data_IF_752349110120
#
_entry.id   IF_752349110120
#
_cell.length_a   1.000
_cell.length_b   1.000
_cell.length_c   1.000
_cell.angle_alpha   90.00
_cell.angle_beta   90.00
_cell.angle_gamma   90.00
#
_symmetry.space_group_name_H-M   'P 1'
#
loop_
_entity.id
_entity.type
_entity.pdbx_description
1 polymer ?
#
# COMPACT_ATOMS: atom_id res chain seq x y z
N UNK A 1 9.29 11.21 -14.82
CA UNK A 1 9.32 11.38 -16.41
C UNK A 1 9.33 12.90 -16.64
N UNK A 2 9.90 13.40 -18.32
CA UNK A 2 10.40 14.96 -18.19
C UNK A 2 8.89 15.27 -18.93
N UNK A 3 8.74 17.01 -19.55
CA UNK A 3 7.72 16.98 -20.21
C UNK A 3 7.77 16.94 -21.46
N UNK A 4 9.04 16.77 -21.93
CA UNK A 4 9.72 16.31 -23.41
C UNK A 4 8.98 14.52 -23.62
N UNK A 5 9.39 14.03 -22.82
CA UNK A 5 9.35 12.54 -22.35
C UNK A 5 7.81 12.13 -22.59
N UNK A 6 7.04 12.95 -22.40
CA UNK A 6 5.33 12.89 -22.43
C UNK A 6 4.67 13.53 -23.38
N UNK A 7 5.58 14.53 -24.21
CA UNK A 7 5.38 14.86 -25.38
C UNK A 7 5.42 14.13 -26.51
N UNK A 8 6.07 13.47 -26.50
CA UNK A 8 7.28 12.17 -27.25
C UNK A 8 5.89 11.55 -27.23
N UNK A 9 5.87 11.08 -25.81
CA UNK A 9 4.65 9.78 -26.21
C UNK A 9 3.81 10.41 -26.35
N UNK A 10 2.92 11.09 -26.48
CA UNK A 10 1.81 11.51 -26.68
C UNK A 10 2.13 11.47 -28.32
N UNK A 11 2.71 12.28 -29.21
CA UNK A 11 3.10 12.37 -30.81
C UNK A 11 3.30 10.83 -30.93
N UNK A 12 3.97 10.09 -30.90
CA UNK A 12 3.92 8.36 -30.48
C UNK A 12 2.08 7.86 -31.24
N UNK A 13 1.53 8.00 -30.01
CA UNK A 13 0.19 7.61 -29.95
C UNK A 13 -0.70 8.18 -31.06
N UNK A 14 -0.59 9.89 -31.00
CA UNK A 14 -1.11 10.63 -32.63
C UNK A 14 -0.80 10.09 -33.48
N UNK A 15 0.69 9.78 -33.86
CA UNK A 15 0.77 8.74 -34.82
C UNK A 15 0.64 7.36 -35.28
N UNK A 16 0.47 6.91 -34.14
CA UNK A 16 0.20 5.49 -34.12
C UNK A 16 -1.73 5.43 -34.81
N UNK A 17 -2.71 6.18 -33.71
CA UNK A 17 -3.67 6.39 -34.26
C UNK A 17 -4.36 7.05 -35.62
N UNK A 18 -3.40 7.63 -36.30
CA UNK A 18 -3.81 8.53 -37.24
C UNK A 18 -4.55 10.18 -36.63
N UNK A 19 -4.06 10.59 -35.65
CA UNK A 19 -4.78 12.02 -35.01
C UNK A 19 -3.95 12.89 -35.28
N UNK A 20 -4.11 14.19 -35.95
CA UNK A 20 -3.25 15.40 -36.24
C UNK A 20 -3.49 16.12 -35.35
N UNK A 21 -4.05 15.78 -33.90
CA UNK A 21 -3.81 16.60 -32.79
C UNK A 21 -4.75 16.28 -31.83
N UNK A 22 -3.99 16.18 -30.69
CA UNK A 22 -3.80 14.72 -29.42
C UNK A 22 -4.91 15.59 -28.50
N UNK A 23 -3.93 16.66 -27.99
CA UNK A 23 -4.58 17.61 -26.83
C UNK A 23 -3.81 19.15 -27.02
N UNK A 24 -4.80 19.25 -26.36
CA UNK A 24 -4.48 20.93 -26.23
C UNK A 24 -3.96 21.51 -25.23
N UNK A 25 -3.07 22.95 -24.95
CA UNK A 25 -1.91 22.97 -24.27
C UNK A 25 -2.22 23.04 -22.65
N UNK A 26 -3.79 23.55 -22.52
CA UNK A 26 -3.77 23.20 -20.71
C UNK A 26 -4.98 21.91 -20.38
N UNK A 27 -4.81 21.32 -21.46
CA UNK A 27 -5.48 19.75 -20.99
C UNK A 27 -4.13 18.87 -21.04
N UNK A 28 -2.52 19.03 -22.07
CA UNK A 28 -1.63 18.54 -21.88
C UNK A 28 -0.88 18.68 -19.95
N UNK A 29 -0.78 20.16 -20.05
CA UNK A 29 -0.13 20.29 -18.34
C UNK A 29 -1.11 19.75 -17.78
N UNK A 30 -2.06 19.48 -17.37
CA UNK A 30 -2.79 18.31 -16.52
C UNK A 30 -2.62 17.05 -16.80
N UNK A 31 -2.44 16.75 -17.14
CA UNK A 31 -2.31 14.88 -18.08
C UNK A 31 -0.52 15.09 -17.42
N UNK A 32 0.29 15.39 -17.56
CA UNK A 32 1.77 15.46 -17.21
C UNK A 32 1.43 15.59 -15.89
N UNK A 33 0.89 16.50 -15.17
CA UNK A 33 1.06 16.78 -13.55
C UNK A 33 0.53 15.16 -13.38
N UNK A 34 -0.62 14.68 -13.86
CA UNK A 34 -0.69 13.26 -13.43
C UNK A 34 0.06 12.29 -13.51
N UNK A 35 1.24 12.26 -14.35
CA UNK A 35 2.10 11.69 -14.90
C UNK A 35 3.59 11.68 -14.84
N UNK A 36 3.96 12.80 -14.27
CA UNK A 36 4.95 12.96 -13.99
C UNK A 36 6.40 12.40 -13.17
N UNK A 37 5.50 11.64 -11.96
CA UNK A 37 6.03 10.62 -11.22
C UNK A 37 6.27 9.29 -12.33
N UNK A 38 6.39 8.99 -13.20
CA UNK A 38 6.22 7.42 -13.88
C UNK A 38 7.38 7.86 -14.36
N UNK A 39 8.63 6.76 -14.10
CA UNK A 39 9.50 6.27 -14.70
C UNK A 39 9.55 6.61 -16.32
N UNK A 40 10.77 7.20 -16.55
CA UNK A 40 11.29 7.45 -18.18
C UNK A 40 11.20 5.90 -18.83
N UNK A 41 12.08 4.85 -17.96
CA UNK A 41 11.93 3.58 -18.40
C UNK A 41 10.85 3.21 -18.78
N UNK A 42 9.64 3.73 -17.86
CA UNK A 42 8.35 2.87 -18.37
C UNK A 42 7.35 3.05 -19.55
N UNK A 43 8.07 4.03 -20.54
CA UNK A 43 7.03 5.11 -21.28
C UNK A 43 7.05 3.69 -22.34
N UNK A 44 8.36 2.89 -23.06
CA UNK A 44 7.96 2.24 -24.49
C UNK A 44 7.21 1.22 -24.20
N UNK A 45 7.16 -0.08 -22.68
CA UNK A 45 5.93 -0.27 -22.13
C UNK A 45 4.51 0.25 -22.26
N UNK A 46 4.48 1.18 -21.78
CA UNK A 46 3.40 1.71 -21.65
C UNK A 46 2.81 2.30 -22.94
N UNK A 47 3.33 2.24 -24.02
CA UNK A 47 3.13 2.60 -25.33
C UNK A 47 2.51 1.35 -25.94
N UNK A 48 3.51 -0.11 -25.60
CA UNK A 48 3.43 -1.14 -26.32
C UNK A 48 1.52 -1.77 -26.14
N UNK A 49 1.67 -1.71 -24.91
CA UNK A 49 0.54 -2.12 -23.86
C UNK A 49 -0.86 -1.37 -24.79
N UNK A 50 -0.73 0.34 -24.79
CA UNK A 50 -1.75 0.85 -25.16
C UNK A 50 -2.22 0.06 -26.74
N UNK A 51 -1.12 0.55 -27.80
CA UNK A 51 -1.39 0.09 -28.81
C UNK A 51 -1.63 -1.40 -28.85
N UNK A 52 -1.27 -2.48 -27.73
CA UNK A 52 -1.66 -3.93 -28.16
C UNK A 52 -3.13 -3.88 -27.53
N UNK A 53 -3.55 -3.88 -26.31
CA UNK A 53 -4.91 -3.61 -26.36
C UNK A 53 -5.98 -3.02 -26.55
N UNK A 54 -5.30 -1.47 -27.09
CA UNK A 54 -6.60 -0.39 -26.96
C UNK A 54 -6.67 -0.62 -28.69
N UNK A 55 -7.93 -0.92 -29.25
CA UNK A 55 -8.35 -0.30 -30.28
C UNK A 55 -8.09 0.92 -30.77
N UNK A 56 -8.45 1.69 -30.01
CA UNK A 56 -8.86 3.55 -30.18
C UNK A 56 -7.59 3.89 -28.87
N UNK A 57 -7.97 5.45 -29.41
CA UNK A 57 -7.31 6.20 -28.19
C UNK A 57 -7.85 6.23 -26.93
N UNK A 58 -7.84 5.93 -25.54
CA UNK A 58 -8.14 5.52 -24.41
C UNK A 58 -8.63 7.59 -24.18
N UNK A 59 -10.33 7.78 -23.70
CA UNK A 59 -10.72 8.78 -23.40
C UNK A 59 -10.00 9.55 -22.62
N UNK A 60 -9.76 8.57 -21.29
CA UNK A 60 -9.26 9.13 -20.19
C UNK A 60 -7.84 8.40 -20.38
N UNK A 61 -6.65 8.95 -21.27
CA UNK A 61 -5.12 8.58 -21.50
C UNK A 61 -4.56 8.59 -20.04
N UNK A 62 -4.54 9.42 -19.06
CA UNK A 62 -3.92 9.52 -18.21
C UNK A 62 -4.00 8.76 -16.62
N UNK A 63 -5.10 7.66 -17.24
CA UNK A 63 -5.78 6.66 -15.87
C UNK A 63 -4.88 5.31 -16.44
N UNK A 64 -5.54 4.90 -17.85
CA UNK A 64 -4.54 4.26 -18.82
C UNK A 64 -2.76 4.45 -18.46
N UNK A 65 -2.23 5.58 -18.90
CA UNK A 65 -0.18 5.18 -18.55
C UNK A 65 -0.18 5.18 -16.99
N UNK A 66 -0.91 5.42 -16.11
CA UNK A 66 -0.81 5.06 -15.00
C UNK A 66 -1.04 3.83 -14.42
N UNK A 67 -2.13 3.27 -14.83
CA UNK A 67 -2.24 2.03 -15.22
C UNK A 67 -1.14 0.88 -15.58
N UNK A 68 -0.60 0.91 -16.71
CA UNK A 68 0.42 0.32 -17.27
C UNK A 68 1.51 0.60 -16.73
N UNK A 69 2.34 1.72 -16.10
CA UNK A 69 2.97 2.25 -15.13
C UNK A 69 3.19 1.54 -13.39
N UNK A 70 2.29 1.66 -13.28
CA UNK A 70 2.03 0.51 -12.15
C UNK A 70 2.14 -1.00 -12.60
N UNK A 71 1.47 -1.36 -13.28
CA UNK A 71 1.92 -2.50 -14.11
C UNK A 71 3.13 -3.24 -14.11
N UNK A 72 4.18 -2.26 -15.31
CA UNK A 72 5.93 -1.91 -15.59
C UNK A 72 6.57 -2.30 -14.22
N UNK A 73 5.82 -1.42 -12.80
CA UNK A 73 6.31 -1.53 -11.83
C UNK A 73 6.23 -2.34 -11.25
N UNK A 74 5.34 -3.22 -10.96
CA UNK A 74 5.01 -4.91 -10.40
C UNK A 74 5.89 -5.96 -11.35
N UNK A 75 6.02 -5.46 -12.32
CA UNK A 75 6.86 -6.74 -13.24
C UNK A 75 8.66 -6.20 -13.27
N UNK A 76 8.70 -5.26 -13.44
CA UNK A 76 10.30 -4.69 -13.39
C UNK A 76 10.89 -4.39 -12.10
N UNK A 77 10.28 -3.75 -11.36
CA UNK A 77 10.59 -3.52 -9.59
C UNK A 77 9.89 -5.07 -9.00
N UNK A 78 10.46 -5.70 -8.66
CA UNK A 78 10.19 -6.75 -7.93
C UNK A 78 10.26 -5.78 -6.26
N UNK A 79 9.02 -5.90 -5.93
CA UNK A 79 9.49 -4.72 -4.87
C UNK A 79 10.51 -5.53 -4.11
N UNK A 80 11.13 -4.90 -3.38
CA UNK A 80 12.76 -5.38 -2.59
C UNK A 80 12.04 -5.38 -1.12
N UNK A 81 10.57 -5.23 -0.65
CA UNK A 81 10.42 -4.96 0.67
C UNK A 81 8.92 -6.08 0.33
N UNK A 82 9.36 -7.31 -0.50
CA UNK A 82 8.69 -8.54 0.75
C UNK A 82 9.53 -8.22 1.87
N UNK A 83 9.78 -8.21 3.00
CA UNK A 83 10.05 -8.11 4.22
C UNK A 83 10.12 -9.27 4.29
N UNK A 84 11.34 -10.05 4.41
CA UNK A 84 11.27 -11.95 4.51
C UNK A 84 10.86 -11.97 6.10
N UNK A 85 9.59 -13.06 6.52
CA UNK A 85 9.74 -13.22 7.70
C UNK A 85 10.76 -13.10 8.45
N UNK A 86 11.11 -12.52 9.38
CA UNK A 86 11.98 -12.57 10.77
C UNK A 86 11.59 -13.52 11.70
N UNK A 87 11.79 -15.07 11.79
CA UNK A 87 11.49 -15.78 12.73
C UNK A 87 11.73 -14.83 14.10
N UNK A 88 10.27 -15.09 14.95
CA UNK A 88 10.25 -14.21 16.20
C UNK A 88 9.35 -15.00 17.11
N UNK A 89 9.99 -14.99 17.97
CA UNK A 89 9.53 -15.86 19.12
C UNK A 89 8.21 -15.34 19.59
N UNK A 90 8.35 -14.22 19.55
CA UNK A 90 7.70 -13.10 20.53
C UNK A 90 6.31 -12.92 19.70
N UNK A 91 6.29 -13.06 18.89
CA UNK A 91 5.00 -13.03 18.30
C UNK A 91 4.95 -14.18 17.09
N UNK A 92 5.45 -14.77 17.36
CA UNK A 92 5.03 -15.94 16.31
C UNK A 92 5.33 -15.90 14.70
N UNK A 93 6.40 -14.80 14.55
CA UNK A 93 6.72 -14.26 13.41
C UNK A 93 5.12 -13.66 12.80
N UNK A 94 4.53 -13.49 13.14
CA UNK A 94 3.16 -13.16 12.46
C UNK A 94 3.39 -11.34 12.30
N UNK A 95 4.16 -10.75 13.57
CA UNK A 95 4.00 -9.01 13.55
C UNK A 95 2.96 -8.84 14.57
N UNK A 96 2.36 -9.78 15.18
CA UNK A 96 1.37 -8.69 16.07
C UNK A 96 1.20 -9.70 17.30
N UNK A 97 0.85 -9.32 18.53
CA UNK A 97 1.05 -9.61 19.70
C UNK A 97 -0.09 -9.54 20.22
N UNK A 98 -1.20 -10.71 20.13
CA UNK A 98 -2.63 -10.59 21.00
C UNK A 98 -2.72 -10.46 22.62
N UNK A 99 -3.31 -9.82 23.21
CA UNK A 99 -4.17 -9.80 24.10
C UNK A 99 -4.92 -9.40 24.67
N UNK A 100 -5.65 -9.60 26.26
CA UNK A 100 -7.06 -9.22 26.44
C UNK A 100 -6.56 -7.87 27.29
N UNK A 101 -6.90 -7.23 27.01
CA UNK A 101 -7.53 -5.79 27.76
C UNK A 101 -8.22 -5.73 28.99
N UNK A 102 -8.03 -5.60 30.02
CA UNK A 102 -8.93 -5.59 31.07
C UNK A 102 -10.50 -4.61 30.86
N UNK A 103 -11.44 -4.86 30.90
CA UNK A 103 -12.42 -3.73 30.78
C UNK A 103 -12.86 -2.48 31.84
N UNK A 104 -12.58 -1.21 31.68
CA UNK A 104 -12.97 -0.72 32.93
C UNK A 104 -14.27 0.32 33.28
N UNK A 105 -14.61 0.39 34.09
CA UNK A 105 -15.67 1.47 34.16
C UNK A 105 -15.33 2.15 35.79
N UNK A 106 -15.22 3.44 35.68
CA UNK A 106 -15.10 4.32 36.93
C UNK A 106 -13.95 4.13 37.94
N UNK A 107 -12.67 3.18 36.96
CA UNK A 107 -11.27 2.84 37.46
C UNK A 107 -11.29 1.53 38.12
N UNK A 108 -12.19 0.90 38.13
CA UNK A 108 -12.59 -0.62 38.17
C UNK A 108 -12.65 -1.12 37.44
N UNK A 109 -12.08 -3.03 37.52
CA UNK A 109 -12.17 -3.75 36.33
C UNK A 109 -13.70 -4.42 36.18
N UNK A 110 -14.25 -4.40 35.30
CA UNK A 110 -15.61 -5.32 35.24
C UNK A 110 -15.71 -6.93 34.97
N UNK A 111 -16.35 -7.44 36.06
CA UNK A 111 -16.41 -8.70 36.06
C UNK A 111 -17.48 -9.42 36.05
N UNK A 112 -18.26 -10.43 34.99
CA UNK A 112 -19.35 -10.89 34.64
C UNK A 112 -20.11 -11.14 35.51
N UNK A 113 -21.64 -12.51 36.00
CA UNK A 113 -22.18 -13.16 36.66
C UNK A 113 -21.17 -13.32 37.35
N UNK A 114 -20.30 -14.48 36.87
CA UNK A 114 -19.82 -15.36 37.41
C UNK A 114 -18.59 -15.01 38.50
N UNK A 115 -18.55 -13.79 37.85
CA UNK A 115 -16.84 -12.90 38.84
C UNK A 115 -15.71 -13.15 37.87
N UNK A 116 -16.00 -13.41 36.46
CA UNK A 116 -14.54 -13.13 35.82
C UNK A 116 -14.55 -11.92 35.14
N UNK A 117 -13.09 -11.66 34.66
CA UNK A 117 -12.77 -10.43 34.34
C UNK A 117 -13.39 -9.88 33.21
N UNK A 118 -14.08 -9.16 32.67
CA UNK A 118 -14.43 -8.71 31.54
C UNK A 118 -13.41 -8.02 30.56
N UNK A 119 -13.12 -8.33 29.47
CA UNK A 119 -12.11 -7.85 28.49
C UNK A 119 -12.43 -8.13 27.07
N UNK A 120 -11.15 -6.91 26.67
CA UNK A 120 -11.37 -6.59 25.24
C UNK A 120 -9.67 -7.19 24.33
N UNK A 121 -10.13 -8.26 23.24
CA UNK A 121 -9.17 -9.10 22.45
C UNK A 121 -9.00 -7.49 21.67
N UNK A 122 -7.32 -7.07 21.93
CA UNK A 122 -6.50 -6.18 21.11
C UNK A 122 -5.17 -7.14 20.52
N UNK A 123 -4.75 -6.50 20.17
CA UNK A 123 -3.14 -6.83 19.07
C UNK A 123 -2.51 -4.90 19.19
N UNK A 124 -1.00 -5.72 20.02
CA UNK A 124 0.07 -4.82 19.66
C UNK A 124 1.13 -5.15 18.65
N UNK A 125 1.41 -4.05 17.74
CA UNK A 125 2.63 -4.37 17.08
C UNK A 125 3.97 -4.50 17.93
N UNK A 126 4.81 -5.92 17.23
CA UNK A 126 5.97 -6.85 17.80
C UNK A 126 6.91 -5.23 17.52
N UNK A 127 7.58 -5.01 18.63
CA UNK A 127 8.57 -4.14 18.85
C UNK A 127 10.04 -4.91 18.09
N UNK A 128 10.05 -5.93 18.76
CA UNK A 128 11.23 -6.71 17.78
C UNK A 128 11.77 -6.99 16.39
N UNK A 129 10.36 -7.37 15.91
CA UNK A 129 10.70 -8.20 14.49
C UNK A 129 10.27 -7.14 13.13
N UNK A 130 9.74 -6.27 12.99
CA UNK A 130 8.86 -5.23 12.45
C UNK A 130 7.95 -6.36 11.24
N UNK A 131 7.48 -7.35 11.52
CA UNK A 131 6.64 -8.24 10.40
C UNK A 131 5.60 -7.59 10.25
N UNK A 132 4.74 -6.21 11.00
CA UNK A 132 3.76 -6.21 11.08
C UNK A 132 3.44 -5.13 9.76
N UNK A 133 4.67 -4.27 9.72
CA UNK A 133 5.18 -3.56 8.24
C UNK A 133 4.70 -4.60 6.83
N UNK A 134 4.45 -5.69 6.72
CA UNK A 134 4.25 -6.54 5.88
C UNK A 134 2.51 -6.54 5.91
N UNK A 135 1.41 -6.07 7.11
CA UNK A 135 0.24 -6.33 7.08
C UNK A 135 -0.68 -5.20 7.56
N UNK A 136 -1.41 -4.59 6.93
CA UNK A 136 -2.02 -3.39 7.53
C UNK A 136 -2.99 -3.63 8.60
N UNK A 137 -2.87 -3.48 10.31
CA UNK A 137 -4.05 -4.03 10.82
C UNK A 137 -4.44 -3.10 11.37
N UNK A 138 -5.62 -2.06 10.87
CA UNK A 138 -6.00 -0.84 11.14
C UNK A 138 -6.10 -0.09 12.82
N UNK A 139 -6.52 -1.54 13.31
CA UNK A 139 -6.56 -1.53 14.99
C UNK A 139 -5.86 -1.57 16.02
N UNK A 140 -4.35 -1.79 15.34
CA UNK A 140 -3.30 -2.54 15.98
C UNK A 140 -2.71 -1.32 17.00
N UNK A 141 -2.39 -1.76 18.16
CA UNK A 141 -1.69 -0.60 18.67
C UNK A 141 -0.50 -0.68 19.06
N UNK A 142 0.54 0.72 19.04
CA UNK A 142 1.80 0.98 18.83
C UNK A 142 2.85 -0.38 19.18
N UNK A 143 4.11 -0.46 18.47
CA UNK A 143 5.01 -1.33 18.49
C UNK A 143 5.02 -1.59 20.63
N UNK A 144 5.60 -3.19 21.24
CA UNK A 144 5.69 -3.15 22.37
C UNK A 144 5.97 -4.37 22.35
N UNK A 145 6.74 -4.57 23.38
CA UNK A 145 7.43 -5.94 23.95
C UNK A 145 6.08 -6.80 24.55
N UNK A 146 6.06 -8.16 24.90
CA UNK A 146 5.13 -9.31 25.68
C UNK A 146 5.57 -8.63 27.19
N UNK A 147 6.57 -8.10 27.27
CA UNK A 147 7.24 -7.66 28.68
C UNK A 147 6.07 -6.81 29.38
N UNK A 148 6.34 -5.38 28.50
CA UNK A 148 5.66 -4.52 28.42
C UNK A 148 4.11 -4.29 28.65
N UNK A 149 3.63 -5.58 27.43
CA UNK A 149 1.84 -5.59 27.60
C UNK A 149 1.32 -6.23 29.08
N UNK A 150 2.26 -7.05 29.56
CA UNK A 150 2.11 -7.74 31.02
C UNK A 150 2.27 -6.70 32.22
N UNK A 151 3.27 -5.81 31.98
CA UNK A 151 3.64 -4.68 32.72
C UNK A 151 2.04 -3.65 32.85
N UNK A 152 1.39 -3.45 31.92
CA UNK A 152 0.33 -2.98 31.64
C UNK A 152 -1.14 -3.49 31.93
N UNK A 153 -0.53 -4.27 32.32
CA UNK A 153 -1.65 -5.24 32.87
C UNK A 153 -2.47 -6.26 31.94
N UNK A 154 -2.07 -6.49 30.80
CA UNK A 154 -3.11 -6.93 29.78
C UNK A 154 -2.42 -8.35 29.59
N UNK A 155 -3.15 -9.22 29.31
CA UNK A 155 -3.29 -10.80 29.63
C UNK A 155 -3.03 -11.39 28.34
N UNK A 156 -1.37 -11.78 27.61
CA UNK A 156 -1.36 -12.29 26.19
C UNK A 156 -1.95 -13.73 26.27
N UNK A 157 -2.50 -13.45 24.92
CA UNK A 157 -3.18 -14.80 23.78
C UNK A 157 -2.13 -15.36 23.66
N UNK A 158 -2.48 -17.11 23.54
CA UNK A 158 -1.77 -18.12 23.51
C UNK A 158 -0.97 -17.88 21.90
#
# INVERSE_FOLDING_TARGET
MTRSDFKNLLEQLSEYYGIKRFVNGIRFEMWFKFTEDIPQLALEYIFSKIVEEKDTIPRNLPKVINEYARIWKNSNYKPLNIKISTPCQECGSTGFIWCIRPTMVEGERMVDKTGRYLGEEVSFRCALCENWVRYVHPKAKPPATRQQILEWGYKLLK
#
